data_IF_745160322480
#
_entry.id   IF_745160322480
#
_cell.length_a   1.000
_cell.length_b   1.000
_cell.length_c   1.000
_cell.angle_alpha   90.00
_cell.angle_beta   90.00
_cell.angle_gamma   90.00
#
_symmetry.space_group_name_H-M   'P 1'
#
loop_
_entity.id
_entity.type
_entity.pdbx_description
1 polymer ?
#
# COMPACT_ATOMS: atom_id res chain seq x y z
N UNK A 1 -8.34 6.02 -6.56
CA UNK A 1 -6.81 5.50 -6.59
C UNK A 1 -7.14 4.54 -7.77
N UNK A 2 -5.68 4.11 -8.40
CA UNK A 2 -5.82 2.78 -8.91
C UNK A 2 -4.39 2.06 -8.45
N UNK A 3 -4.53 0.65 -8.40
CA UNK A 3 -3.35 -0.34 -8.35
C UNK A 3 -2.51 -1.20 -10.28
N UNK A 4 -1.30 -1.30 -9.45
CA UNK A 4 -0.95 -2.20 -10.57
C UNK A 4 -0.43 -3.76 -9.85
N UNK A 5 0.14 -4.34 -10.77
CA UNK A 5 0.53 -5.80 -10.49
C UNK A 5 1.08 -6.08 -11.90
N UNK A 6 2.85 -6.81 -11.57
CA UNK A 6 3.17 -7.47 -12.79
C UNK A 6 2.83 -8.54 -13.37
N UNK A 7 2.71 -8.94 -14.29
CA UNK A 7 2.87 -10.43 -14.93
C UNK A 7 3.79 -11.51 -14.79
N UNK A 8 3.92 -11.97 -15.26
CA UNK A 8 4.90 -13.41 -15.74
C UNK A 8 6.15 -12.27 -16.71
N UNK A 9 7.11 -12.78 -15.86
CA UNK A 9 8.64 -12.28 -16.67
C UNK A 9 8.11 -12.86 -18.53
N UNK A 10 8.10 -12.19 -19.59
CA UNK A 10 8.18 -12.39 -21.15
C UNK A 10 9.71 -13.25 -20.83
N UNK A 11 10.83 -12.93 -20.55
CA UNK A 11 12.10 -13.83 -20.06
C UNK A 11 12.35 -14.90 -20.10
N UNK A 12 11.45 -15.04 -19.35
CA UNK A 12 11.70 -16.50 -18.09
C UNK A 12 10.21 -17.46 -17.94
N UNK A 13 9.05 -16.85 -18.39
CA UNK A 13 7.45 -17.59 -18.01
C UNK A 13 7.78 -17.35 -17.00
N UNK A 14 8.24 -17.42 -16.01
CA UNK A 14 7.77 -17.49 -14.15
C UNK A 14 7.47 -16.49 -13.61
N UNK A 15 6.80 -16.21 -12.23
CA UNK A 15 6.36 -15.17 -11.78
C UNK A 15 7.26 -14.90 -10.38
N UNK A 16 8.09 -13.68 -10.54
CA UNK A 16 8.97 -13.12 -9.21
C UNK A 16 8.26 -13.25 -8.36
N UNK A 17 8.88 -12.85 -7.27
CA UNK A 17 8.11 -12.43 -5.65
C UNK A 17 7.37 -10.56 -5.74
N UNK A 18 8.44 -10.14 -6.37
CA UNK A 18 7.82 -8.44 -6.28
C UNK A 18 6.73 -8.66 -7.25
N UNK A 19 6.17 -9.64 -8.42
CA UNK A 19 5.75 -9.85 -9.68
C UNK A 19 3.65 -10.27 -8.62
N UNK A 20 4.36 -11.04 -7.28
CA UNK A 20 3.09 -11.17 -6.61
C UNK A 20 2.55 -10.46 -5.70
N UNK A 21 3.22 -8.41 -5.78
CA UNK A 21 2.93 -7.53 -4.98
C UNK A 21 2.07 -6.68 -5.78
N UNK A 22 0.87 -6.13 -4.86
CA UNK A 22 -0.41 -5.38 -5.72
C UNK A 22 0.08 -3.79 -5.48
N UNK A 23 0.60 -3.46 -6.00
CA UNK A 23 1.38 -1.90 -5.78
C UNK A 23 0.22 -0.57 -6.17
N UNK A 24 -0.17 0.18 -5.08
CA UNK A 24 -0.93 1.62 -5.92
C UNK A 24 0.03 2.66 -6.63
N UNK A 25 -0.84 3.10 -7.66
CA UNK A 25 -0.10 3.66 -8.41
C UNK A 25 -0.26 5.34 -7.98
N UNK A 26 1.10 6.08 -7.91
CA UNK A 26 1.12 7.04 -7.85
C UNK A 26 0.35 8.50 -8.91
N UNK A 27 -0.75 8.84 -8.33
CA UNK A 27 -1.20 9.42 -9.62
C UNK A 27 -0.78 11.32 -9.36
N UNK A 28 0.17 11.37 -8.74
CA UNK A 28 0.75 12.84 -8.69
C UNK A 28 1.94 13.38 -8.77
N UNK A 29 2.57 14.52 -8.96
CA UNK A 29 3.99 14.55 -9.20
C UNK A 29 4.95 14.19 -10.62
N UNK A 30 6.49 14.48 -11.01
CA UNK A 30 6.50 14.13 -12.37
C UNK A 30 6.53 12.88 -13.02
N UNK A 31 6.10 11.75 -11.93
CA UNK A 31 6.15 10.31 -12.56
C UNK A 31 4.78 9.78 -11.87
N UNK A 32 3.33 10.80 -12.42
CA UNK A 32 2.23 10.31 -12.07
C UNK A 32 1.60 9.16 -13.40
N UNK A 33 0.75 8.07 -12.59
CA UNK A 33 0.33 7.10 -13.46
C UNK A 33 1.71 6.21 -13.98
N UNK A 34 3.17 6.44 -13.97
CA UNK A 34 4.31 5.95 -13.93
C UNK A 34 5.33 4.77 -13.25
N UNK A 35 4.96 5.69 -11.39
CA UNK A 35 5.17 4.62 -10.37
C UNK A 35 4.30 4.11 -9.75
N UNK A 36 4.48 3.34 -8.93
CA UNK A 36 3.98 3.22 -7.85
C UNK A 36 4.38 3.78 -6.27
N UNK A 37 3.69 4.21 -5.38
CA UNK A 37 3.44 5.18 -4.40
C UNK A 37 4.42 4.73 -3.76
N UNK A 38 5.25 3.38 -3.82
CA UNK A 38 6.29 3.13 -2.90
C UNK A 38 7.85 3.26 -4.24
N UNK A 39 7.77 4.18 -5.15
CA UNK A 39 8.69 4.36 -5.98
C UNK A 39 8.83 3.23 -6.86
N UNK A 40 8.33 2.07 -7.04
CA UNK A 40 8.35 0.73 -8.31
C UNK A 40 7.93 1.17 -9.01
N UNK A 41 8.57 1.07 -10.11
CA UNK A 41 8.54 1.82 -11.40
C UNK A 41 7.53 0.54 -11.85
N UNK A 42 6.40 1.68 -12.37
CA UNK A 42 5.32 1.00 -13.19
C UNK A 42 5.13 0.25 -14.99
N UNK A 43 5.74 1.51 -15.58
CA UNK A 43 5.88 1.07 -16.59
C UNK A 43 7.41 1.03 -17.24
N UNK A 44 8.55 0.99 -16.59
CA UNK A 44 10.08 1.05 -17.16
C UNK A 44 10.30 -0.62 -17.61
N UNK A 45 9.85 -1.44 -16.80
CA UNK A 45 9.77 -2.81 -17.21
C UNK A 45 9.70 -3.58 -18.28
N UNK A 46 10.24 -3.62 -19.06
CA UNK A 46 9.84 -4.15 -20.67
C UNK A 46 9.39 -5.57 -20.98
N UNK A 47 10.02 -6.19 -19.83
CA UNK A 47 9.71 -7.98 -19.62
C UNK A 47 8.56 -8.46 -18.66
N UNK A 48 7.31 -7.43 -18.81
CA UNK A 48 6.16 -7.76 -17.61
C UNK A 48 5.23 -7.15 -18.19
N UNK A 49 4.58 -6.50 -18.71
CA UNK A 49 3.42 -5.87 -18.96
C UNK A 49 2.70 -5.76 -17.52
N UNK A 50 2.41 -4.69 -17.03
CA UNK A 50 1.88 -3.89 -15.99
C UNK A 50 0.22 -4.40 -16.00
N UNK A 51 -0.62 -4.93 -14.91
CA UNK A 51 -1.79 -5.06 -14.95
C UNK A 51 -2.36 -4.29 -14.40
N UNK A 52 -3.15 -3.34 -14.66
CA UNK A 52 -3.88 -2.39 -14.03
C UNK A 52 -5.38 -2.69 -13.87
N UNK A 53 -5.31 -2.00 -12.29
CA UNK A 53 -7.00 -2.55 -11.70
C UNK A 53 -7.19 -1.19 -11.43
N UNK A 54 -8.24 -0.61 -11.77
CA UNK A 54 -8.80 0.71 -11.72
C UNK A 54 -10.78 0.00 -11.69
N UNK A 55 -11.56 0.72 -10.89
CA UNK A 55 -10.98 1.22 -9.35
C UNK A 55 -9.48 0.58 -8.59
N UNK A 56 -9.39 1.07 -7.50
CA UNK A 56 -8.23 0.03 -6.62
C UNK A 56 -9.05 -0.89 -6.09
N UNK A 57 -8.80 -2.15 -6.27
CA UNK A 57 -9.93 -3.39 -5.11
C UNK A 57 -9.88 -2.92 -3.94
N UNK A 58 -10.91 -3.74 -3.48
CA UNK A 58 -10.71 -3.84 -1.45
C UNK A 58 -9.75 -4.85 -0.43
N UNK A 59 -9.28 -5.71 -1.70
CA UNK A 59 -8.77 -6.76 -1.60
C UNK A 59 -7.79 -7.00 -2.70
N UNK A 60 -6.67 -7.51 -2.45
CA UNK A 60 -5.76 -7.98 -3.91
C UNK A 60 -6.18 -9.34 -4.06
N UNK A 61 -6.49 -9.17 -5.41
CA UNK A 61 -6.75 -10.46 -6.36
C UNK A 61 -5.78 -11.78 -5.59
N UNK A 62 -6.76 -13.14 -6.04
CA UNK A 62 -6.30 -14.14 -5.81
C UNK A 62 -4.70 -14.73 -6.23
N UNK A 63 -3.64 -14.89 -5.18
CA UNK A 63 -2.31 -15.06 -5.39
C UNK A 63 -0.98 -13.94 -5.23
N UNK A 64 -2.19 -12.65 -4.79
CA UNK A 64 -1.44 -11.44 -4.95
C UNK A 64 -1.72 -10.78 -3.55
N UNK A 65 -0.58 -9.86 -3.18
CA UNK A 65 -0.12 -9.36 -1.72
C UNK A 65 -0.59 -8.10 -1.88
N UNK A 66 -0.86 -7.49 -1.25
CA UNK A 66 -0.73 -5.56 -1.12
C UNK A 66 0.84 -5.47 -1.16
N UNK A 67 1.35 -4.85 -1.24
CA UNK A 67 2.94 -3.41 -1.32
C UNK A 67 2.23 -2.96 -0.02
N UNK A 68 3.21 -3.32 1.17
CA UNK A 68 3.34 -2.81 2.48
C UNK A 68 2.52 -1.64 2.49
N UNK A 69 4.19 -0.78 2.18
CA UNK A 69 4.53 0.59 1.67
C UNK A 69 3.25 1.30 1.24
N UNK A 70 3.20 0.27 -0.16
CA UNK A 70 2.02 1.29 -0.91
C UNK A 70 0.95 1.67 -0.07
N UNK A 71 0.24 0.67 0.52
CA UNK A 71 -0.99 0.49 1.72
C UNK A 71 -0.51 1.37 2.66
N UNK A 72 0.45 1.75 3.05
CA UNK A 72 0.98 2.74 4.13
C UNK A 72 0.96 4.13 3.42
N UNK A 73 1.47 4.45 2.57
CA UNK A 73 1.54 6.02 2.05
C UNK A 73 -0.08 5.71 1.11
N UNK A 74 -1.07 5.07 1.13
CA UNK A 74 -2.35 4.97 0.64
C UNK A 74 -3.07 5.66 1.82
N UNK A 75 -2.82 4.94 2.93
CA UNK A 75 -3.64 5.10 4.10
C UNK A 75 -3.34 6.44 4.81
N UNK A 76 -2.19 7.66 4.49
CA UNK A 76 -1.44 8.22 4.79
C UNK A 76 -2.46 9.17 4.08
N UNK A 77 -2.43 8.93 2.88
CA UNK A 77 -3.30 10.15 1.84
C UNK A 77 -4.48 10.12 2.27
N UNK A 78 -5.22 9.47 2.81
CA UNK A 78 -6.54 9.45 2.86
C UNK A 78 -6.55 9.69 4.26
N UNK A 79 -5.74 10.07 5.12
CA UNK A 79 -6.25 10.38 6.72
C UNK A 79 -6.36 9.55 7.49
N UNK A 80 -6.11 8.40 7.36
CA UNK A 80 -6.48 6.52 7.79
C UNK A 80 -5.09 6.58 8.96
N UNK A 81 -4.19 6.94 8.82
CA UNK A 81 -2.94 7.05 10.06
C UNK A 81 -3.39 7.61 10.50
N UNK A 82 -3.78 9.29 10.33
CA UNK A 82 -3.94 10.08 11.77
C UNK A 82 -5.48 9.99 12.50
N UNK A 83 -6.61 9.12 11.78
CA UNK A 83 -7.43 8.42 12.58
C UNK A 83 -6.89 7.68 13.37
N UNK A 84 -6.08 6.61 12.95
CA UNK A 84 -5.68 5.72 13.67
C UNK A 84 -5.04 6.49 14.73
N UNK A 85 -4.10 7.42 14.87
CA UNK A 85 -3.08 7.71 15.57
C UNK A 85 -4.12 7.85 16.93
N UNK A 86 -5.06 8.84 16.63
CA UNK A 86 -6.01 10.03 17.75
C UNK A 86 -6.80 8.71 18.44
N UNK A 87 -6.95 7.24 17.58
CA UNK A 87 -7.37 6.17 18.44
C UNK A 87 -6.34 5.59 19.55
N UNK A 88 -5.23 5.32 18.93
CA UNK A 88 -3.80 5.32 20.16
C UNK A 88 -3.92 6.16 21.06
N UNK A 89 -3.95 7.35 21.25
CA UNK A 89 -3.79 8.45 21.52
C UNK A 89 -4.64 8.30 22.98
N UNK A 90 -5.80 8.18 22.52
CA UNK A 90 -6.92 8.00 23.81
C UNK A 90 -6.82 6.73 24.17
N UNK A 91 -6.52 5.74 23.84
CA UNK A 91 -6.60 4.13 24.59
C UNK A 91 -5.24 4.62 25.33
N UNK A 92 -4.36 5.26 25.17
CA UNK A 92 -2.81 5.54 26.42
C UNK A 92 -3.21 6.03 27.36
N UNK A 93 -4.15 7.30 27.25
CA UNK A 93 -4.84 8.17 28.52
C UNK A 93 -5.70 7.87 28.98
N UNK A 94 -6.53 6.74 28.73
CA UNK A 94 -7.30 5.91 29.30
C UNK A 94 -6.53 4.53 30.31
N UNK A 95 -5.55 4.00 29.93
CA UNK A 95 -4.32 3.39 30.91
C UNK A 95 -3.95 3.98 31.32
N UNK A 96 -3.47 5.41 31.35
CA UNK A 96 -2.66 6.08 32.29
C UNK A 96 -3.68 7.05 33.59
N UNK A 97 -4.49 7.09 33.16
CA UNK A 97 -6.26 6.97 34.18
C UNK A 97 -5.75 6.24 35.36
N UNK A 98 -5.86 4.74 34.97
CA UNK A 98 -6.20 3.45 35.07
C UNK A 98 -4.81 3.13 36.55
N UNK A 99 -4.16 3.85 36.01
CA UNK A 99 -2.92 3.18 36.88
C UNK A 99 -2.57 4.63 37.87
N UNK A 100 -3.35 5.81 37.84
CA UNK A 100 -3.17 6.78 38.68
C UNK A 100 -4.13 6.09 39.73
N UNK A 101 -5.30 5.85 39.45
CA UNK A 101 -6.44 5.56 40.08
C UNK A 101 -6.06 4.16 41.12
N UNK A 102 -4.93 3.45 40.62
CA UNK A 102 -4.59 2.04 41.15
C UNK A 102 -3.80 2.55 42.51
N UNK A 103 -3.13 3.79 42.40
CA UNK A 103 -1.64 4.12 43.54
C UNK A 103 -2.52 5.21 44.29
N UNK A 104 -3.79 5.57 44.51
CA UNK A 104 -4.40 6.40 45.58
C UNK A 104 -4.88 5.36 46.33
#
# INVERSE_FOLDING_TARGET
MRAFHRGYSAATGRRASQVRRLHVMREDGDFAGRQALCGTPGWGVTNSPAVILDPLPARPPTGLSWCRSCIGHAADLVGQLEAFARIIAALNDLAAAEQEESVS
#
